data_IF_835037192223
#
_entry.id   IF_835037192223
#
_cell.length_a   1.000
_cell.length_b   1.000
_cell.length_c   1.000
_cell.angle_alpha   90.00
_cell.angle_beta   90.00
_cell.angle_gamma   90.00
#
_symmetry.space_group_name_H-M   'P 1'
#
loop_
_entity.id
_entity.type
_entity.pdbx_description
1 polymer ?
#
# COMPACT_ATOMS: atom_id res chain seq x y z
N UNK A 1 -18.62 21.22 -22.10
CA UNK A 1 -17.34 21.81 -21.86
C UNK A 1 -16.59 20.60 -22.54
N UNK A 2 -15.33 21.44 -23.37
CA UNK A 2 -14.47 20.38 -24.45
C UNK A 2 -13.82 19.39 -23.43
N UNK A 3 -13.19 18.48 -24.27
CA UNK A 3 -12.87 17.06 -23.95
C UNK A 3 -11.69 17.38 -23.69
N UNK A 4 -10.86 18.42 -24.64
CA UNK A 4 -9.41 18.71 -24.55
C UNK A 4 -9.00 19.25 -23.05
N UNK A 5 -10.17 20.49 -22.90
CA UNK A 5 -10.22 20.80 -21.88
C UNK A 5 -10.35 19.97 -20.29
N UNK A 6 -11.59 19.46 -20.24
CA UNK A 6 -11.20 17.98 -19.19
C UNK A 6 -10.00 17.52 -19.12
N UNK A 7 -9.11 16.82 -20.39
CA UNK A 7 -7.74 16.17 -20.58
C UNK A 7 -6.87 16.92 -19.58
N UNK A 8 -6.97 18.06 -20.19
CA UNK A 8 -5.68 19.10 -19.67
C UNK A 8 -6.04 19.48 -17.85
N UNK A 9 -7.14 19.80 -17.30
CA UNK A 9 -7.03 19.63 -16.52
C UNK A 9 -6.85 18.59 -15.41
N UNK A 10 -7.25 17.24 -16.41
CA UNK A 10 -7.09 15.88 -15.08
C UNK A 10 -5.55 15.82 -14.72
N UNK A 11 -4.66 16.16 -16.11
CA UNK A 11 -3.54 16.37 -16.19
C UNK A 11 -2.50 17.48 -15.11
N UNK A 12 -2.87 18.20 -15.04
CA UNK A 12 -2.68 19.61 -14.20
C UNK A 12 -2.88 19.58 -12.80
N UNK A 13 -3.74 17.99 -12.56
CA UNK A 13 -4.42 17.89 -11.65
C UNK A 13 -5.33 19.06 -10.39
N UNK A 14 -6.03 19.76 -11.53
CA UNK A 14 -6.59 20.71 -11.55
C UNK A 14 -8.57 20.48 -10.86
N UNK A 15 -9.19 21.12 -10.18
CA UNK A 15 -9.98 21.37 -9.42
C UNK A 15 -11.51 20.79 -10.68
N UNK A 16 -11.91 19.66 -10.76
CA UNK A 16 -12.99 19.47 -11.86
C UNK A 16 -13.98 19.49 -10.93
N UNK A 17 -15.21 20.55 -11.72
CA UNK A 17 -16.23 20.42 -11.18
C UNK A 17 -17.00 18.93 -12.09
N UNK A 18 -18.45 18.81 -10.96
CA UNK A 18 -18.96 17.28 -12.07
C UNK A 18 -19.79 17.79 -12.92
N UNK A 19 -18.71 17.10 -14.09
CA UNK A 19 -19.22 17.18 -15.52
C UNK A 19 -20.44 15.56 -15.73
N UNK A 20 -21.51 15.81 -15.55
CA UNK A 20 -22.44 14.85 -16.39
C UNK A 20 -22.35 15.16 -17.75
N UNK A 21 -21.15 14.43 -18.18
CA UNK A 21 -21.49 14.47 -19.74
C UNK A 21 -21.47 12.80 -20.42
N UNK A 22 -22.84 12.63 -20.31
CA UNK A 22 -23.31 11.02 -20.63
C UNK A 22 -22.75 10.66 -22.30
N UNK A 23 -21.62 10.26 -22.76
CA UNK A 23 -20.89 10.24 -23.65
C UNK A 23 -21.08 8.76 -23.56
N UNK A 24 -22.70 8.00 -24.08
CA UNK A 24 -22.67 6.58 -24.53
C UNK A 24 -22.26 6.02 -25.92
N UNK A 25 -20.40 5.42 -25.62
CA UNK A 25 -20.56 4.81 -27.02
C UNK A 25 -20.88 3.36 -27.22
N UNK A 26 -22.14 3.54 -27.83
CA UNK A 26 -22.58 2.32 -28.76
C UNK A 26 -21.77 2.34 -29.85
N UNK A 27 -21.09 0.98 -29.87
CA UNK A 27 -20.33 0.84 -31.49
C UNK A 27 -19.99 -0.76 -31.35
N UNK A 28 -19.93 -1.45 -32.24
CA UNK A 28 -19.99 -2.52 -32.96
C UNK A 28 -18.09 -2.62 -33.15
N UNK A 29 -17.19 -3.86 -33.23
CA UNK A 29 -15.94 -3.72 -33.43
C UNK A 29 -15.47 -2.66 -34.68
N UNK A 30 -15.36 -1.54 -34.47
CA UNK A 30 -14.58 -0.49 -35.69
C UNK A 30 -13.36 -1.02 -35.69
N UNK A 31 -12.74 -1.08 -36.77
CA UNK A 31 -11.07 -1.02 -36.81
C UNK A 31 -10.62 0.67 -36.52
N UNK A 32 -9.66 -0.05 -35.40
CA UNK A 32 -8.96 1.01 -34.76
C UNK A 32 -8.58 2.03 -35.51
N UNK A 33 -7.72 1.87 -36.83
CA UNK A 33 -7.64 2.90 -37.86
C UNK A 33 -8.83 3.74 -38.50
N UNK A 34 -10.07 3.26 -38.13
CA UNK A 34 -11.20 4.13 -38.88
C UNK A 34 -11.59 4.97 -38.10
N UNK A 35 -11.02 5.07 -36.73
CA UNK A 35 -11.61 6.00 -35.42
C UNK A 35 -10.91 7.17 -35.71
N UNK A 36 -11.96 8.35 -35.77
CA UNK A 36 -11.07 9.59 -35.95
C UNK A 36 -10.27 9.80 -34.77
N UNK A 37 -9.09 10.61 -34.90
CA UNK A 37 -8.38 11.28 -33.76
C UNK A 37 -9.06 12.25 -32.77
N UNK A 38 -10.51 12.79 -33.60
CA UNK A 38 -11.10 13.21 -31.82
C UNK A 38 -12.23 12.29 -31.57
N UNK A 39 -11.94 11.34 -32.05
CA UNK A 39 -13.48 10.39 -31.35
C UNK A 39 -12.13 9.31 -30.20
N UNK A 40 -11.30 9.11 -31.00
CA UNK A 40 -10.69 8.58 -29.79
C UNK A 40 -10.45 9.24 -28.50
N UNK A 41 -10.62 10.46 -28.61
CA UNK A 41 -10.20 11.59 -27.21
C UNK A 41 -11.70 10.95 -26.36
N UNK A 42 -12.89 10.71 -26.89
CA UNK A 42 -14.13 10.41 -26.02
C UNK A 42 -13.98 9.11 -25.05
N UNK A 43 -13.17 8.37 -25.87
CA UNK A 43 -12.72 6.75 -24.88
C UNK A 43 -12.42 7.52 -23.37
N UNK A 44 -11.65 8.67 -23.34
CA UNK A 44 -11.22 9.14 -21.77
C UNK A 44 -12.53 9.25 -21.16
N UNK A 45 -13.67 9.42 -21.76
CA UNK A 45 -14.79 10.05 -20.72
C UNK A 45 -14.55 9.30 -19.17
N UNK A 46 -14.79 7.97 -19.34
CA UNK A 46 -15.15 6.55 -18.30
C UNK A 46 -14.19 7.54 -17.18
N UNK A 47 -12.68 7.75 -17.51
CA UNK A 47 -11.58 7.89 -16.68
C UNK A 47 -11.83 9.02 -16.06
N UNK A 48 -12.08 10.06 -16.81
CA UNK A 48 -12.39 11.49 -16.46
C UNK A 48 -13.32 11.27 -15.22
N UNK A 49 -14.53 10.46 -15.52
CA UNK A 49 -15.81 10.00 -14.62
C UNK A 49 -15.03 9.91 -12.85
N UNK A 50 -14.45 8.72 -13.06
CA UNK A 50 -13.72 8.04 -12.39
C UNK A 50 -12.60 8.90 -11.39
N UNK A 51 -12.15 9.93 -12.22
CA UNK A 51 -11.12 10.85 -11.40
C UNK A 51 -12.38 12.20 -10.45
N UNK A 52 -13.21 12.30 -11.13
CA UNK A 52 -14.01 13.44 -10.34
C UNK A 52 -14.68 12.74 -9.47
N UNK A 53 -15.56 11.05 -9.68
CA UNK A 53 -16.02 11.02 -8.25
C UNK A 53 -15.03 10.51 -7.40
N UNK A 54 -13.91 10.01 -7.57
CA UNK A 54 -12.77 9.80 -6.10
C UNK A 54 -12.66 10.71 -5.57
N UNK A 55 -12.47 12.04 -6.54
CA UNK A 55 -11.96 13.45 -5.50
C UNK A 55 -13.23 13.71 -4.51
N UNK A 56 -14.74 14.05 -5.48
CA UNK A 56 -15.62 13.74 -4.47
C UNK A 56 -16.16 13.02 -3.11
N UNK A 57 -14.92 12.08 -2.89
CA UNK A 57 -15.02 10.92 -2.26
C UNK A 57 -16.11 9.46 -2.65
N UNK A 58 -16.82 9.54 -3.78
CA UNK A 58 -17.65 8.46 -4.17
C UNK A 58 -16.89 7.72 -4.75
N UNK A 59 -16.12 7.00 -3.76
CA UNK A 59 -14.59 5.64 -4.31
C UNK A 59 -15.60 4.61 -5.14
N UNK A 60 -16.93 4.05 -4.70
CA UNK A 60 -17.16 3.07 -5.04
C UNK A 60 -17.58 3.30 -6.99
N UNK A 61 -18.45 4.38 -7.27
CA UNK A 61 -18.51 4.86 -8.05
C UNK A 61 -17.18 5.06 -9.32
N UNK A 62 -16.43 6.01 -8.32
CA UNK A 62 -15.15 5.82 -9.10
C UNK A 62 -14.19 4.73 -9.37
N UNK A 63 -14.43 4.06 -8.60
CA UNK A 63 -13.86 2.29 -8.78
C UNK A 63 -14.60 1.93 -10.13
N UNK A 64 -15.92 1.85 -10.29
CA UNK A 64 -16.62 1.44 -11.24
C UNK A 64 -16.15 1.63 -12.70
N UNK A 65 -16.43 3.62 -12.39
CA UNK A 65 -15.97 4.03 -14.36
C UNK A 65 -14.25 3.92 -14.48
N UNK A 66 -13.25 3.19 -13.19
CA UNK A 66 -11.92 3.20 -13.82
C UNK A 66 -11.71 1.57 -14.35
N UNK A 67 -12.87 0.64 -13.75
CA UNK A 67 -13.10 -0.32 -14.46
C UNK A 67 -13.68 -0.71 -16.06
N UNK A 68 -14.13 0.29 -16.17
CA UNK A 68 -15.14 0.64 -17.23
C UNK A 68 -14.43 0.85 -18.52
N UNK A 69 -13.74 2.14 -18.05
CA UNK A 69 -12.24 2.65 -18.99
C UNK A 69 -11.23 1.52 -19.49
N UNK A 70 -10.87 0.74 -18.48
CA UNK A 70 -10.16 -0.52 -18.64
C UNK A 70 -10.77 -1.54 -19.50
N UNK A 71 -11.93 -1.60 -19.67
CA UNK A 71 -12.46 -3.17 -20.25
C UNK A 71 -13.02 -2.17 -21.70
N UNK A 72 -13.32 -0.94 -21.67
CA UNK A 72 -13.36 -0.28 -23.16
C UNK A 72 -11.55 -0.44 -23.67
N UNK A 73 -10.70 -0.08 -23.07
CA UNK A 73 -9.19 -0.26 -23.72
C UNK A 73 -9.10 -1.45 -24.24
N UNK A 74 -9.35 -2.86 -23.52
CA UNK A 74 -9.31 -3.81 -23.91
C UNK A 74 -9.65 -4.43 -24.90
N UNK A 75 -10.93 -3.96 -25.14
CA UNK A 75 -12.12 -4.94 -25.62
C UNK A 75 -11.99 -3.76 -27.02
N UNK A 76 -11.36 -2.84 -27.45
CA UNK A 76 -11.19 -1.78 -28.29
C UNK A 76 -9.59 -2.01 -29.27
N UNK A 77 -8.79 -2.71 -28.28
CA UNK A 77 -7.50 -3.01 -28.16
C UNK A 77 -7.04 -1.58 -28.51
N UNK A 78 -7.08 -0.50 -27.58
CA UNK A 78 -6.25 0.75 -27.82
C UNK A 78 -5.02 0.55 -26.64
N UNK A 79 -4.50 -0.65 -26.03
CA UNK A 79 -3.88 -0.18 -25.43
C UNK A 79 -2.74 -1.62 -25.76
N UNK A 80 -1.41 -1.84 -25.81
CA UNK A 80 -0.55 -2.71 -26.18
C UNK A 80 -0.73 -3.75 -24.79
N UNK A 81 -0.19 -4.89 -25.76
CA UNK A 81 -0.36 -6.34 -25.10
C UNK A 81 0.27 -6.61 -24.09
N UNK A 82 1.61 -6.02 -24.22
CA UNK A 82 2.48 -5.82 -23.22
C UNK A 82 2.30 -4.91 -21.88
N UNK A 83 1.06 -3.76 -22.01
CA UNK A 83 0.92 -2.79 -21.07
C UNK A 83 -0.33 -3.94 -20.55
N UNK A 84 -1.08 -4.48 -20.77
CA UNK A 84 -1.68 -5.41 -20.14
C UNK A 84 -1.38 -6.13 -19.15
N UNK A 85 -0.64 -7.12 -19.69
CA UNK A 85 0.50 -8.39 -19.08
C UNK A 85 0.87 -7.59 -18.16
N UNK A 86 1.75 -6.61 -17.87
CA UNK A 86 2.37 -5.77 -16.76
C UNK A 86 1.43 -5.33 -16.11
N UNK A 87 0.32 -4.72 -16.17
CA UNK A 87 -0.71 -4.27 -15.28
C UNK A 87 -1.20 -5.66 -14.53
N UNK A 88 -1.63 -6.69 -15.14
CA UNK A 88 -1.67 -7.88 -14.45
C UNK A 88 -0.98 -8.53 -13.81
N UNK A 89 0.11 -8.82 -13.91
CA UNK A 89 1.41 -9.13 -13.32
C UNK A 89 2.00 -8.38 -11.63
N UNK A 90 1.34 -9.00 -10.41
CA UNK A 90 1.82 -8.64 -8.93
C UNK A 90 2.98 -8.58 -8.57
N UNK A 91 4.53 -7.89 -9.60
CA UNK A 91 5.73 -8.04 -9.50
C UNK A 91 6.30 -6.71 -9.09
N UNK A 92 7.27 -6.79 -8.22
CA UNK A 92 8.39 -5.53 -7.79
C UNK A 92 8.98 -4.88 -9.33
N UNK A 93 9.44 -6.18 -10.49
CA UNK A 93 9.63 -5.68 -11.40
C UNK A 93 8.42 -5.23 -12.74
N UNK A 94 7.42 -6.08 -12.50
CA UNK A 94 6.29 -5.21 -13.50
C UNK A 94 5.64 -3.80 -12.56
N UNK A 95 5.70 -3.90 -11.39
CA UNK A 95 5.52 -1.67 -10.74
C UNK A 95 6.65 -0.95 -11.02
N UNK A 96 8.10 -1.56 -11.60
CA UNK A 96 9.35 -0.56 -12.21
C UNK A 96 9.04 -0.60 -13.25
N UNK A 97 8.62 -1.47 -14.56
CA UNK A 97 8.51 -1.09 -15.75
C UNK A 97 6.93 -0.30 -15.96
N UNK A 98 5.90 -0.47 -15.06
CA UNK A 98 4.85 0.59 -15.18
C UNK A 98 5.20 1.80 -14.75
N UNK A 99 5.90 2.11 -13.81
CA UNK A 99 6.48 3.31 -13.33
C UNK A 99 7.34 3.92 -14.30
N UNK A 100 8.18 3.46 -15.05
CA UNK A 100 9.04 3.66 -16.35
C UNK A 100 8.42 4.38 -17.22
N UNK A 101 7.54 3.52 -17.88
CA UNK A 101 6.17 3.89 -18.82
C UNK A 101 5.63 5.11 -18.31
N UNK A 102 4.77 5.14 -17.25
CA UNK A 102 4.31 6.33 -16.62
C UNK A 102 5.34 7.33 -16.98
N UNK A 103 6.04 7.66 -16.93
CA UNK A 103 7.23 8.26 -16.40
C UNK A 103 7.87 9.10 -17.72
N UNK A 104 7.49 7.91 -19.30
CA UNK A 104 7.89 8.25 -20.36
C UNK A 104 6.94 8.95 -21.04
N UNK A 105 5.52 8.61 -21.12
CA UNK A 105 4.73 9.80 -21.15
C UNK A 105 5.12 11.57 -20.76
N UNK A 106 5.41 12.53 -21.51
CA UNK A 106 5.56 13.70 -21.08
C UNK A 106 4.03 14.84 -21.79
N UNK A 107 3.14 15.18 -21.02
CA UNK A 107 2.33 16.12 -21.43
C UNK A 107 2.77 17.70 -21.42
N UNK A 108 4.13 17.86 -21.32
CA UNK A 108 4.91 19.38 -21.96
C UNK A 108 4.28 19.96 -22.87
N UNK A 109 4.21 19.05 -23.92
CA UNK A 109 3.78 19.29 -25.17
C UNK A 109 2.77 18.57 -25.81
N UNK A 110 1.29 18.90 -26.09
CA UNK A 110 -0.35 18.50 -26.17
C UNK A 110 -0.06 18.78 -27.66
N UNK A 111 -0.05 17.41 -28.97
CA UNK A 111 -0.53 17.20 -29.71
C UNK A 111 -2.35 16.91 -29.81
N UNK A 112 -2.90 17.30 -30.08
CA UNK A 112 -4.29 16.83 -30.57
C UNK A 112 -4.92 16.13 -31.76
N UNK A 113 -3.76 16.28 -32.93
CA UNK A 113 -3.51 15.81 -34.40
C UNK A 113 -2.77 14.32 -34.16
N UNK A 114 -1.70 14.38 -33.53
CA UNK A 114 -1.25 13.57 -33.82
C UNK A 114 -1.53 12.24 -32.88
N UNK A 115 -2.06 11.46 -33.80
CA UNK A 115 -2.98 9.60 -33.38
C UNK A 115 -1.93 8.83 -32.84
N UNK A 116 -0.51 9.21 -32.62
CA UNK A 116 0.40 8.57 -32.18
C UNK A 116 0.49 9.01 -30.51
N UNK A 117 0.40 10.35 -30.28
CA UNK A 117 0.23 10.97 -29.39
C UNK A 117 -0.69 10.67 -28.18
N UNK A 118 -1.98 10.66 -28.87
CA UNK A 118 -3.54 10.12 -28.39
C UNK A 118 -3.80 8.91 -28.10
N UNK A 119 -2.51 7.87 -29.01
CA UNK A 119 -2.80 6.74 -28.55
C UNK A 119 -1.97 6.52 -26.86
N UNK A 120 -0.51 6.82 -26.95
CA UNK A 120 0.02 6.97 -25.72
C UNK A 120 -0.83 7.56 -24.41
N UNK A 121 -1.50 8.78 -25.09
CA UNK A 121 -2.52 9.18 -23.68
C UNK A 121 -2.96 8.51 -23.06
N UNK A 122 -4.18 7.27 -23.67
CA UNK A 122 -4.79 6.42 -23.42
C UNK A 122 -4.07 5.26 -23.08
N UNK A 123 -3.24 4.44 -23.64
CA UNK A 123 -2.25 4.17 -22.55
C UNK A 123 -2.00 4.60 -21.32
N UNK A 124 -1.36 5.88 -20.92
CA UNK A 124 -0.93 6.23 -19.93
C UNK A 124 -2.60 6.42 -18.68
N UNK A 125 -3.42 6.90 -19.43
CA UNK A 125 -4.62 6.72 -18.59
C UNK A 125 -5.45 5.47 -18.15
N UNK A 126 -4.80 4.16 -19.24
CA UNK A 126 -4.98 2.51 -18.30
C UNK A 126 -4.12 2.71 -17.38
N UNK A 127 -3.01 3.15 -17.45
CA UNK A 127 -1.92 2.23 -16.54
C UNK A 127 -1.89 3.06 -15.14
N UNK A 128 -2.38 4.33 -15.28
CA UNK A 128 -3.15 5.05 -14.08
C UNK A 128 -4.62 4.81 -13.65
N UNK A 129 -5.32 4.44 -14.17
CA UNK A 129 -6.83 3.71 -13.95
C UNK A 129 -6.57 2.40 -13.39
N UNK A 130 -5.51 1.46 -13.20
CA UNK A 130 -5.15 0.56 -13.47
C UNK A 130 -4.13 0.69 -11.59
N UNK A 131 -3.62 1.56 -11.38
CA UNK A 131 -3.11 2.31 -10.12
C UNK A 131 -4.20 2.74 -9.19
N UNK A 132 -5.31 3.39 -10.05
CA UNK A 132 -6.13 3.72 -8.78
C UNK A 132 -7.27 2.59 -8.56
N UNK A 133 -7.54 1.50 -9.44
CA UNK A 133 -8.57 0.55 -9.03
C UNK A 133 -7.66 -0.50 -7.83
N UNK A 134 -6.28 -0.79 -8.22
CA UNK A 134 -5.48 -0.73 -6.90
C UNK A 134 -5.68 0.08 -5.46
N UNK A 135 -5.31 1.13 -5.52
CA UNK A 135 -5.70 1.84 -4.49
C UNK A 135 -7.12 2.09 -3.76
N UNK A 136 -7.83 2.21 -5.06
CA UNK A 136 -9.68 2.56 -4.05
C UNK A 136 -10.03 0.81 -3.79
N UNK A 137 -9.37 -0.33 -4.11
CA UNK A 137 -9.42 -1.77 -3.96
C UNK A 137 -9.25 -1.57 -2.06
N UNK A 138 -7.98 -1.22 -1.98
CA UNK A 138 -7.01 -1.18 -1.00
C UNK A 138 -8.02 -0.45 0.10
N UNK A 139 -8.09 0.42 -0.35
CA UNK A 139 -8.98 1.66 0.67
C UNK A 139 -10.63 1.24 1.07
N UNK A 140 -11.24 0.49 0.06
CA UNK A 140 -12.36 -0.09 0.56
C UNK A 140 -11.95 -0.76 1.43
N UNK A 141 -11.90 -1.85 1.41
CA UNK A 141 -11.42 -3.01 1.96
C UNK A 141 -10.75 -2.67 3.47
N UNK A 142 -9.68 -1.84 3.14
CA UNK A 142 -9.42 -1.01 4.97
C UNK A 142 -10.58 -0.51 5.44
N UNK A 143 -11.45 0.10 4.57
CA UNK A 143 -12.90 0.62 5.13
C UNK A 143 -13.94 -0.46 5.95
N UNK A 144 -13.64 -1.32 5.30
CA UNK A 144 -14.76 -2.31 5.41
C UNK A 144 -14.04 -3.13 6.47
N UNK A 145 -13.02 -3.05 6.96
CA UNK A 145 -12.23 -3.99 8.13
C UNK A 145 -12.44 -3.15 9.53
N UNK A 146 -12.40 -1.99 9.15
CA UNK A 146 -12.69 -1.21 10.57
C UNK A 146 -14.42 -1.02 10.79
N UNK A 147 -15.08 -1.61 10.07
CA UNK A 147 -16.70 -1.27 10.51
C UNK A 147 -16.93 -2.45 11.20
N UNK A 148 -16.12 -3.44 11.11
CA UNK A 148 -16.67 -5.01 12.35
C UNK A 148 -15.32 -4.41 13.32
N UNK A 149 -14.98 -3.46 13.74
CA UNK A 149 -14.54 -3.48 15.06
C UNK A 149 -15.33 -2.70 15.95
N UNK A 150 -15.85 -3.00 16.81
CA UNK A 150 -16.70 -2.38 17.58
C UNK A 150 -15.44 -0.97 17.97
N UNK A 151 -16.19 0.54 18.20
CA UNK A 151 -15.43 1.48 18.23
C UNK A 151 -14.68 1.16 19.83
N UNK A 152 -12.93 1.22 19.42
CA UNK A 152 -12.18 0.51 20.86
C UNK A 152 -12.73 1.82 21.80
N UNK A 153 -13.50 1.50 22.66
CA UNK A 153 -13.56 2.69 23.72
C UNK A 153 -12.64 3.78 23.62
N UNK A 154 -13.16 4.66 23.54
CA UNK A 154 -12.48 6.44 23.91
C UNK A 154 -10.82 5.65 24.17
N UNK A 155 -10.04 5.58 23.82
CA UNK A 155 -8.77 6.24 23.68
C UNK A 155 -8.51 8.32 23.83
N UNK A 156 -8.84 8.57 25.31
CA UNK A 156 -9.02 9.70 24.96
C UNK A 156 -7.39 9.89 24.83
N UNK A 157 -7.26 10.80 24.22
CA UNK A 157 -6.08 11.55 23.90
C UNK A 157 -5.72 11.57 25.29
N UNK A 158 -4.18 10.75 25.78
CA UNK A 158 -3.91 11.02 26.99
C UNK A 158 -2.40 12.16 27.11
N UNK A 159 -3.29 13.81 26.75
CA UNK A 159 -2.23 14.62 27.12
C UNK A 159 -1.05 14.57 28.15
N UNK A 160 0.27 13.73 27.50
CA UNK A 160 1.05 13.32 28.46
C UNK A 160 1.63 14.86 28.88
N UNK A 161 1.38 15.64 30.10
CA UNK A 161 2.13 16.97 30.67
C UNK A 161 3.55 16.47 30.49
N UNK A 162 4.46 17.42 29.77
CA UNK A 162 5.96 17.19 30.24
C UNK A 162 5.89 19.22 30.61
N UNK A 163 7.35 18.64 32.00
CA UNK A 163 7.98 20.23 32.57
C UNK A 163 8.30 20.84 31.54
N UNK A 164 8.90 22.10 31.75
CA UNK A 164 9.86 22.55 30.81
C UNK A 164 10.85 22.25 30.93
N UNK A 165 11.28 21.45 31.53
CA UNK A 165 12.64 20.74 31.58
C UNK A 165 13.19 19.54 30.82
N UNK A 166 11.40 19.34 30.28
CA UNK A 166 11.62 17.83 29.18
C UNK A 166 11.14 16.45 29.94
N UNK A 167 11.00 16.84 31.27
CA UNK A 167 10.72 15.30 32.28
C UNK A 167 9.36 15.26 32.33
N UNK A 168 8.86 13.85 32.09
CA UNK A 168 7.71 12.98 32.02
C UNK A 168 7.39 12.64 33.28
N UNK A 169 6.60 13.20 34.40
CA UNK A 169 5.87 12.14 35.34
C UNK A 169 5.38 11.06 35.23
N UNK A 170 5.93 10.39 36.10
CA UNK A 170 4.95 8.83 35.48
C UNK A 170 5.61 7.92 34.72
N UNK A 171 6.28 8.06 34.13
CA UNK A 171 7.05 6.99 32.98
C UNK A 171 7.10 5.73 33.55
N UNK A 172 7.39 5.76 35.13
CA UNK A 172 7.85 3.96 35.46
C UNK A 172 6.73 3.07 36.08
N UNK A 173 5.63 3.97 36.28
CA UNK A 173 4.40 3.59 37.06
C UNK A 173 3.79 2.28 36.29
N UNK A 174 3.33 2.56 34.87
CA UNK A 174 3.13 1.71 33.81
C UNK A 174 3.99 0.50 33.03
N UNK A 175 5.28 0.89 33.76
CA UNK A 175 6.12 -0.13 33.09
C UNK A 175 6.66 -1.39 34.33
N UNK A 176 6.00 -1.08 35.72
CA UNK A 176 6.22 -2.14 36.88
C UNK A 176 5.20 -2.39 37.36
N UNK A 177 4.11 -3.04 36.87
CA UNK A 177 2.98 -3.79 37.18
C UNK A 177 3.60 -5.26 37.87
N UNK A 178 3.94 -4.88 39.29
CA UNK A 178 4.66 -6.05 39.30
C UNK A 178 3.76 -7.54 39.64
N UNK A 179 4.19 -8.14 38.70
CA UNK A 179 2.81 -9.67 38.50
C UNK A 179 3.06 -10.65 40.14
N UNK A 180 3.85 -10.05 40.68
CA UNK A 180 3.72 -10.87 42.22
C UNK A 180 4.03 -10.10 43.56
N UNK A 181 3.74 -10.20 44.47
CA UNK A 181 3.68 -9.50 45.45
C UNK A 181 5.08 -9.83 46.37
N UNK A 182 5.51 -8.72 47.31
CA UNK A 182 6.84 -9.36 48.10
C UNK A 182 6.99 -10.66 48.52
N UNK A 183 6.13 -10.81 49.07
CA UNK A 183 5.69 -11.81 50.21
C UNK A 183 5.31 -13.30 49.75
N UNK A 184 5.01 -12.80 48.30
CA UNK A 184 4.86 -14.11 46.94
C UNK A 184 6.05 -14.72 46.57
N UNK A 185 6.90 -13.68 46.26
CA UNK A 185 8.23 -13.82 46.06
C UNK A 185 9.26 -14.08 46.94
N UNK A 186 9.00 -13.85 48.33
CA UNK A 186 9.81 -14.62 49.62
C UNK A 186 9.27 -16.02 49.86
N UNK A 187 8.08 -16.27 49.35
CA UNK A 187 7.53 -17.74 49.58
C UNK A 187 8.38 -18.68 48.85
N UNK A 188 8.36 -18.20 46.99
CA UNK A 188 9.01 -18.86 46.10
C UNK A 188 10.57 -19.15 46.07
N UNK A 189 11.42 -17.87 46.59
CA UNK A 189 13.04 -18.11 46.81
C UNK A 189 13.02 -19.29 48.10
N UNK A 190 11.99 -19.06 49.11
CA UNK A 190 11.95 -20.27 50.27
C UNK A 190 11.79 -21.29 49.66
N UNK A 191 10.71 -21.55 48.97
CA UNK A 191 10.45 -22.71 48.57
C UNK A 191 11.47 -23.49 47.57
N UNK A 192 12.21 -22.36 46.90
CA UNK A 192 13.48 -22.83 46.42
C UNK A 192 14.86 -23.16 47.29
N UNK A 193 14.93 -22.49 48.04
CA UNK A 193 16.06 -23.12 49.22
C UNK A 193 15.48 -24.54 49.56
N UNK A 194 14.33 -24.66 50.03
CA UNK A 194 14.15 -26.27 50.10
C UNK A 194 14.35 -27.25 49.39
N UNK A 195 14.16 -27.19 47.90
CA UNK A 195 14.24 -27.84 46.80
C UNK A 195 15.48 -28.40 46.42
N UNK A 196 16.65 -27.56 46.68
CA UNK A 196 18.36 -27.99 46.47
C UNK A 196 18.89 -28.60 47.66
N UNK A 197 18.95 -30.12 47.33
CA UNK A 197 20.21 -30.95 48.33
C UNK A 197 21.73 -30.74 47.16
N UNK A 198 22.01 -29.45 47.93
CA UNK A 198 23.53 -29.45 47.34
C UNK A 198 24.35 -30.45 46.14
N UNK A 199 24.69 -29.31 45.38
CA UNK A 199 25.71 -29.27 44.48
C UNK A 199 26.41 -28.23 44.18
N UNK A 200 28.32 -27.82 44.11
CA UNK A 200 28.48 -26.48 44.14
C UNK A 200 29.15 -25.76 43.05
N UNK A 201 28.88 -24.60 43.32
CA UNK A 201 29.26 -23.49 42.31
C UNK A 201 30.98 -23.80 41.90
N UNK A 202 30.34 -23.60 40.31
CA UNK A 202 31.43 -23.27 39.32
C UNK A 202 31.36 -22.10 39.24
N UNK A 203 31.99 -20.87 39.65
CA UNK A 203 33.10 -19.96 39.26
C UNK A 203 32.87 -20.02 37.86
N UNK A 204 33.31 -18.23 37.53
CA UNK A 204 33.54 -17.33 36.47
C UNK A 204 34.85 -17.95 35.44
N UNK A 205 35.05 -18.19 34.26
CA UNK A 205 36.31 -17.82 33.49
C UNK A 205 36.29 -18.32 32.10
N UNK A 206 36.76 -16.69 31.27
CA UNK A 206 37.27 -16.19 30.37
C UNK A 206 36.62 -16.10 29.52
N UNK A 207 36.65 -15.22 28.21
CA UNK A 207 36.28 -15.65 26.82
C UNK A 207 37.34 -16.16 25.99
N UNK A 208 36.76 -16.64 25.28
CA UNK A 208 37.81 -16.92 24.08
C UNK A 208 36.82 -16.33 22.45
N UNK A 209 37.71 -15.56 22.09
CA UNK A 209 37.77 -15.08 20.22
C UNK A 209 37.50 -16.44 19.43
N UNK A 210 36.76 -16.85 18.88
CA UNK A 210 36.63 -17.32 17.88
C UNK A 210 35.73 -17.39 16.62
N UNK A 211 36.45 -16.45 15.33
CA UNK A 211 36.09 -16.54 14.53
C UNK A 211 36.14 -17.40 13.65
N UNK A 212 34.54 -17.76 13.46
CA UNK A 212 33.87 -19.18 12.78
C UNK A 212 34.52 -18.19 11.69
N UNK A 213 34.78 -18.19 10.75
CA UNK A 213 34.18 -18.20 9.20
C UNK A 213 33.05 -18.97 8.77
N UNK A 214 32.02 -18.80 9.66
CA UNK A 214 31.08 -19.54 8.85
C UNK A 214 30.56 -19.17 7.29
N UNK A 215 30.27 -20.58 6.55
CA UNK A 215 30.24 -20.58 5.26
C UNK A 215 29.24 -19.73 4.78
N UNK A 216 28.93 -18.85 3.28
CA UNK A 216 27.88 -18.58 3.15
C UNK A 216 26.31 -18.72 2.96
N UNK A 217 27.01 -20.53 2.55
CA UNK A 217 25.20 -21.02 2.10
C UNK A 217 24.85 -21.64 4.04
N UNK A 218 26.15 -21.87 5.38
CA UNK A 218 25.15 -21.95 6.61
C UNK A 218 24.78 -20.79 7.35
N UNK A 219 25.04 -19.72 6.60
CA UNK A 219 24.22 -17.91 7.07
C UNK A 219 23.20 -17.81 6.27
N UNK A 220 22.60 -18.47 5.03
CA UNK A 220 21.61 -18.34 4.54
C UNK A 220 20.86 -19.03 5.22
N UNK A 221 21.28 -20.53 5.37
CA UNK A 221 20.15 -21.62 6.43
C UNK A 221 19.97 -21.32 7.83
N UNK A 222 21.03 -20.38 8.29
CA UNK A 222 20.87 -19.94 9.64
C UNK A 222 19.43 -18.82 9.33
N UNK A 223 19.91 -18.00 8.67
CA UNK A 223 18.62 -16.54 8.29
C UNK A 223 17.06 -17.45 8.18
N UNK A 224 16.91 -18.43 7.02
CA UNK A 224 16.01 -19.13 6.81
C UNK A 224 15.59 -20.10 7.47
N UNK A 225 16.18 -20.24 8.38
CA UNK A 225 15.75 -21.27 9.69
C UNK A 225 15.50 -20.21 11.39
N UNK A 226 15.91 -18.84 10.97
CA UNK A 226 15.46 -17.60 11.81
C UNK A 226 14.11 -17.46 11.51
N UNK A 227 13.92 -17.06 10.17
CA UNK A 227 12.57 -16.35 9.88
C UNK A 227 11.32 -17.35 9.58
N UNK A 228 11.68 -19.22 9.76
CA UNK A 228 10.77 -19.61 9.92
C UNK A 228 10.51 -19.98 11.31
N UNK A 229 11.31 -19.36 12.02
CA UNK A 229 11.04 -19.45 13.81
C UNK A 229 9.97 -18.20 14.31
N UNK A 230 10.67 -17.35 13.20
CA UNK A 230 9.98 -15.68 13.54
C UNK A 230 8.39 -15.51 13.19
N UNK A 231 8.04 -16.20 12.14
CA UNK A 231 6.51 -16.29 11.74
C UNK A 231 5.93 -16.97 12.26
N UNK A 232 6.02 -17.80 13.24
CA UNK A 232 5.24 -18.90 14.41
C UNK A 232 5.39 -17.68 15.59
N UNK A 233 5.88 -17.04 15.94
CA UNK A 233 5.87 -16.13 16.91
C UNK A 233 5.80 -14.93 17.10
N UNK A 234 5.11 -13.95 16.80
CA UNK A 234 4.70 -12.32 17.15
C UNK A 234 5.45 -11.99 18.05
N UNK A 235 6.20 -10.23 16.82
CA UNK A 235 7.19 -9.58 17.57
C UNK A 235 7.23 -9.15 19.12
N UNK A 236 6.12 -10.15 20.26
CA UNK A 236 6.08 -9.54 21.51
C UNK A 236 6.24 -10.19 22.38
N UNK A 237 7.80 -11.34 22.43
CA UNK A 237 8.57 -11.97 23.32
C UNK A 237 9.60 -11.57 23.56
N UNK A 238 10.17 -10.23 23.91
CA UNK A 238 10.99 -9.70 24.58
C UNK A 238 11.42 -8.01 24.65
N UNK A 239 10.00 -7.46 24.45
CA UNK A 239 10.06 -6.02 25.12
C UNK A 239 8.78 -5.77 25.96
N UNK A 240 9.39 -5.41 27.45
CA UNK A 240 10.08 -4.54 27.70
C UNK A 240 9.93 -2.92 28.40
#
# INVERSE_FOLDING_TARGET
MDIKELIVRVLESRDLEMVNCEASIEGDRMDLHEISTADLLNYTFPYIKGVVNDRAGNRSEGLKFFKEYCEDCEYFGLVGKETMEMCRESGRDSKIKLWRKSREFRYDFIDWEDREWVMKLLEYFYVMSMKNIEHLNREIILLQNKGDGSPSRNEEMECIKVDPQGRIENILIRRNNPTMTLDEFAEKIMAGMNQTPSTPLQEESSGTSDDDEMSREELLKRDRERDEREVSRGNTAGMG
#
